data_IF_631532561155
#
_entry.id   IF_631532561155
#
_cell.length_a   1.000
_cell.length_b   1.000
_cell.length_c   1.000
_cell.angle_alpha   90.00
_cell.angle_beta   90.00
_cell.angle_gamma   90.00
#
_symmetry.space_group_name_H-M   'P 1'
#
loop_
_entity.id
_entity.type
_entity.pdbx_description
1 polymer ?
#
# COMPACT_ATOMS: atom_id res chain seq x y z
N UNK A 1 79.10 21.81 28.76
CA UNK A 1 79.87 22.80 28.11
C UNK A 1 78.62 23.54 26.98
N UNK A 2 78.07 24.88 27.83
CA UNK A 2 77.90 26.08 27.88
C UNK A 2 77.07 26.61 26.90
N UNK A 3 76.07 27.34 27.03
CA UNK A 3 75.87 29.00 27.46
C UNK A 3 74.49 29.55 27.47
N UNK A 4 74.28 29.51 28.29
CA UNK A 4 72.83 30.50 28.55
C UNK A 4 72.85 32.02 28.09
N UNK A 5 71.58 32.04 27.25
CA UNK A 5 71.63 33.89 26.91
C UNK A 5 70.51 34.18 27.30
N UNK A 6 70.42 34.78 28.27
CA UNK A 6 68.73 35.37 28.73
C UNK A 6 68.48 37.19 27.88
N UNK A 7 67.48 37.15 27.61
CA UNK A 7 67.34 38.15 27.12
C UNK A 7 65.49 38.28 27.30
N UNK A 8 64.98 38.91 28.14
CA UNK A 8 63.38 39.34 28.21
C UNK A 8 63.51 40.84 28.05
N UNK A 9 62.61 41.39 27.80
CA UNK A 9 61.89 42.59 27.41
C UNK A 9 60.82 42.66 28.22
N UNK A 10 60.91 43.74 29.48
CA UNK A 10 59.66 44.03 30.53
C UNK A 10 58.14 44.57 29.49
N UNK A 11 57.23 44.11 29.89
CA UNK A 11 55.75 45.14 29.81
C UNK A 11 55.95 46.39 30.34
N UNK A 12 55.41 46.81 29.23
CA UNK A 12 54.59 48.40 29.81
C UNK A 12 53.60 49.01 29.08
N UNK A 13 52.73 49.55 28.75
CA UNK A 13 51.81 50.65 28.43
C UNK A 13 51.56 50.36 27.05
N UNK A 14 50.28 49.59 26.98
CA UNK A 14 49.07 49.62 26.19
C UNK A 14 47.74 49.96 26.55
N UNK A 15 47.39 51.94 26.40
CA UNK A 15 46.65 52.56 27.07
C UNK A 15 44.94 51.92 26.47
N UNK A 16 44.17 51.74 27.58
CA UNK A 16 43.22 51.53 27.83
C UNK A 16 41.85 52.56 27.42
N UNK A 17 41.70 52.76 25.76
CA UNK A 17 41.08 53.32 25.74
C UNK A 17 40.60 53.24 24.36
N UNK A 18 39.70 52.50 23.64
CA UNK A 18 38.62 52.29 22.37
C UNK A 18 37.91 51.14 22.92
N UNK A 19 36.53 51.75 23.13
CA UNK A 19 35.59 50.58 22.98
C UNK A 19 34.90 50.73 21.63
N UNK A 20 34.98 50.02 21.15
CA UNK A 20 34.40 49.41 19.95
C UNK A 20 32.65 49.53 20.39
N UNK A 21 32.00 50.06 19.73
CA UNK A 21 30.28 49.94 20.16
C UNK A 21 30.31 48.42 19.47
N UNK A 22 29.69 47.34 20.56
CA UNK A 22 28.70 45.91 20.30
C UNK A 22 27.58 46.64 19.51
N UNK A 23 28.13 46.10 18.36
CA UNK A 23 27.02 45.92 17.37
C UNK A 23 25.96 44.67 17.90
N UNK A 24 24.81 45.45 18.39
CA UNK A 24 23.59 44.33 18.68
C UNK A 24 23.63 43.59 17.18
N UNK A 25 23.62 42.15 16.77
CA UNK A 25 23.16 41.35 15.72
C UNK A 25 21.96 40.65 16.22
N UNK A 26 21.06 41.83 15.89
CA UNK A 26 19.65 40.93 16.45
C UNK A 26 19.39 39.52 15.15
N UNK A 27 19.67 38.68 15.75
CA UNK A 27 19.27 36.98 15.13
C UNK A 27 18.27 37.55 14.33
N UNK A 28 18.03 37.90 12.99
CA UNK A 28 17.10 37.77 12.44
C UNK A 28 16.89 35.84 11.92
N UNK A 29 16.09 35.39 13.02
CA UNK A 29 15.06 34.05 12.78
C UNK A 29 14.62 34.02 11.57
N UNK A 30 15.15 33.55 10.81
CA UNK A 30 14.33 33.42 9.38
C UNK A 30 13.33 32.03 9.95
N UNK A 31 12.45 32.39 9.73
CA UNK A 31 11.24 31.46 9.98
C UNK A 31 10.98 30.69 8.82
N UNK A 32 11.78 29.14 8.85
CA UNK A 32 11.30 28.24 7.45
C UNK A 32 10.52 28.85 6.66
N UNK A 33 11.27 28.55 5.43
CA UNK A 33 9.72 28.69 4.18
C UNK A 33 8.89 27.61 4.14
N UNK A 34 7.87 27.81 3.81
CA UNK A 34 6.93 26.62 3.90
C UNK A 34 7.27 25.74 2.84
N UNK A 35 7.52 24.44 3.46
CA UNK A 35 7.82 23.55 2.15
C UNK A 35 6.63 23.40 1.43
N UNK A 36 6.84 23.58 -0.30
CA UNK A 36 5.95 23.98 -1.32
C UNK A 36 4.89 22.12 -1.02
N UNK A 37 3.65 22.51 -1.05
CA UNK A 37 2.62 21.86 -0.67
C UNK A 37 2.79 21.47 -1.90
N UNK A 38 3.20 19.74 -1.69
CA UNK A 38 2.97 18.82 -3.34
C UNK A 38 1.92 18.53 -2.95
N UNK A 39 1.41 18.75 -4.25
CA UNK A 39 0.08 18.42 -4.72
C UNK A 39 -0.08 16.88 -4.65
N UNK A 40 -1.20 16.66 -4.05
CA UNK A 40 -1.51 14.98 -4.24
C UNK A 40 -1.47 14.46 -5.45
N UNK A 41 -0.66 13.39 -6.13
CA UNK A 41 -0.89 12.57 -6.86
C UNK A 41 -2.09 12.41 -7.66
N UNK A 42 -2.31 12.42 -8.99
CA UNK A 42 -3.99 12.69 -9.77
C UNK A 42 -4.27 11.32 -9.66
N UNK A 43 -5.91 11.54 -9.06
CA UNK A 43 -6.85 10.30 -8.96
C UNK A 43 -6.55 9.43 -9.92
N UNK A 44 -6.15 8.16 -10.35
CA UNK A 44 -6.59 7.13 -11.55
C UNK A 44 -7.45 6.16 -11.16
N UNK A 45 -8.71 6.60 -10.29
CA UNK A 45 -9.83 5.64 -10.21
C UNK A 45 -11.05 6.81 -9.86
N UNK A 46 -12.01 6.33 -9.92
CA UNK A 46 -13.10 7.04 -10.03
C UNK A 46 -14.35 7.08 -11.40
N UNK A 47 -15.10 8.45 -11.73
CA UNK A 47 -15.71 8.39 -12.95
C UNK A 47 -14.81 9.07 -13.81
N UNK A 48 -15.01 8.51 -15.07
CA UNK A 48 -14.05 9.41 -16.13
C UNK A 48 -15.51 9.49 -17.18
N UNK A 49 -15.69 10.48 -17.46
CA UNK A 49 -16.55 10.67 -18.84
C UNK A 49 -15.42 10.81 -20.27
N UNK A 50 -16.44 9.48 -20.98
CA UNK A 50 -15.72 9.36 -22.25
C UNK A 50 -17.01 9.36 -23.30
N UNK A 51 -16.76 10.11 -24.08
CA UNK A 51 -17.78 10.44 -25.43
C UNK A 51 -17.74 9.16 -26.12
N UNK A 52 -18.08 8.94 -27.45
CA UNK A 52 -18.54 8.00 -27.96
C UNK A 52 -17.17 8.09 -29.15
N UNK A 53 -16.25 7.14 -29.84
CA UNK A 53 -15.13 7.22 -30.15
C UNK A 53 -13.60 7.58 -29.65
N UNK A 54 -13.96 7.81 -28.04
CA UNK A 54 -13.00 8.06 -27.35
C UNK A 54 -12.25 7.07 -26.68
N UNK A 55 -11.25 7.49 -26.08
CA UNK A 55 -10.36 5.85 -25.34
C UNK A 55 -9.85 6.98 -23.94
N UNK A 56 -9.93 5.93 -22.59
CA UNK A 56 -9.14 6.21 -21.85
C UNK A 56 -7.98 5.25 -21.36
N UNK A 57 -6.52 5.97 -21.18
CA UNK A 57 -5.70 5.17 -21.06
C UNK A 57 -4.84 5.77 -19.78
N UNK A 58 -4.68 4.34 -18.81
CA UNK A 58 -4.10 4.50 -17.97
C UNK A 58 -2.80 3.50 -17.76
N UNK A 59 -1.79 4.05 -17.23
CA UNK A 59 -0.14 3.43 -17.02
C UNK A 59 -0.37 3.22 -15.42
N UNK A 60 -0.36 2.43 -14.33
CA UNK A 60 -0.60 2.37 -13.01
C UNK A 60 -0.13 1.13 -12.57
N UNK A 61 1.59 1.56 -12.22
CA UNK A 61 2.55 0.67 -11.84
C UNK A 61 2.71 -0.48 -13.16
N UNK A 62 3.00 -1.45 -12.92
CA UNK A 62 2.89 -2.18 -14.13
C UNK A 62 1.93 -2.63 -14.76
N UNK A 63 0.98 -2.22 -14.79
CA UNK A 63 -0.34 -2.48 -15.33
C UNK A 63 -0.61 -1.38 -16.43
N UNK A 64 -1.05 -1.58 -17.47
CA UNK A 64 -1.13 -0.81 -18.55
C UNK A 64 -3.02 -1.23 -19.27
N UNK A 65 -4.24 0.00 -18.91
CA UNK A 65 -5.36 -0.28 -19.37
C UNK A 65 -5.98 0.40 -20.20
N UNK A 66 -6.32 0.06 -21.55
CA UNK A 66 -6.85 1.15 -22.68
C UNK A 66 -8.31 0.78 -22.33
N UNK A 67 -9.38 1.84 -22.50
CA UNK A 67 -11.02 1.12 -22.42
C UNK A 67 -11.45 2.32 -23.29
N UNK A 68 -11.96 1.91 -24.23
CA UNK A 68 -12.46 1.82 -25.92
C UNK A 68 -13.97 2.30 -25.83
N UNK A 69 -14.49 3.71 -25.80
CA UNK A 69 -16.50 4.09 -26.48
C UNK A 69 -16.35 4.01 -27.57
N UNK A 70 -17.48 2.96 -27.61
CA UNK A 70 -18.17 2.78 -29.48
C UNK A 70 -19.48 3.07 -29.01
N UNK A 71 -20.18 3.35 -29.89
CA UNK A 71 -21.66 3.50 -29.94
C UNK A 71 -22.54 2.32 -29.80
N UNK A 72 -22.22 1.19 -29.72
CA UNK A 72 -22.79 -0.33 -29.31
C UNK A 72 -21.77 -0.74 -28.61
N UNK A 73 -20.56 -0.66 -28.01
CA UNK A 73 -19.01 -1.62 -27.50
C UNK A 73 -18.36 -0.88 -26.85
N UNK A 74 -18.08 -1.85 -25.80
CA UNK A 74 -16.68 -1.08 -24.88
C UNK A 74 -15.95 -1.73 -25.08
N UNK A 75 -14.43 -1.62 -25.39
CA UNK A 75 -13.66 -2.27 -25.27
C UNK A 75 -12.41 -2.36 -24.25
N UNK A 76 -11.99 -3.49 -23.79
CA UNK A 76 -10.76 -3.10 -22.50
C UNK A 76 -9.89 -3.64 -23.25
N UNK A 77 -8.48 -3.38 -23.11
CA UNK A 77 -7.44 -4.43 -23.17
C UNK A 77 -6.43 -3.50 -22.16
N UNK A 78 -6.02 -5.12 -21.71
CA UNK A 78 -5.25 -4.89 -20.45
C UNK A 78 -4.08 -5.74 -20.75
N UNK A 79 -2.90 -5.27 -19.97
CA UNK A 79 -1.55 -6.23 -20.18
C UNK A 79 -1.37 -5.51 -18.54
N UNK A 80 0.04 -6.11 -18.43
CA UNK A 80 0.63 -6.37 -16.96
C UNK A 80 2.48 -6.53 -17.09
N UNK A 81 3.21 -5.97 -16.62
CA UNK A 81 4.62 -5.81 -16.79
C UNK A 81 4.84 -6.59 -15.41
N UNK A 82 6.23 -7.05 -15.42
CA UNK A 82 6.76 -7.68 -14.24
C UNK A 82 7.35 -7.08 -12.94
N UNK A 83 7.40 -5.93 -12.78
CA UNK A 83 7.62 -5.11 -10.90
C UNK A 83 6.32 -4.74 -10.75
N UNK A 84 6.52 -5.40 -9.18
CA UNK A 84 5.51 -5.81 -8.55
C UNK A 84 5.32 -3.78 -7.76
N UNK A 85 6.12 -3.08 -7.92
CA UNK A 85 6.87 -1.92 -7.31
C UNK A 85 7.01 -1.18 -8.12
N UNK A 86 6.84 -1.08 -9.91
CA UNK A 86 7.07 -0.09 -10.56
C UNK A 86 5.95 1.02 -10.00
N UNK A 87 6.67 2.80 -9.90
CA UNK A 87 6.43 3.88 -9.32
C UNK A 87 5.77 4.49 -10.33
N UNK A 88 5.42 4.00 -11.87
CA UNK A 88 4.77 4.85 -12.91
C UNK A 88 3.20 5.23 -12.74
N UNK A 89 2.86 6.36 -12.58
CA UNK A 89 1.10 6.68 -12.62
C UNK A 89 1.12 7.72 -14.15
N UNK A 90 0.47 7.53 -14.86
CA UNK A 90 0.32 8.36 -15.87
C UNK A 90 -1.36 8.00 -16.61
N UNK A 91 -2.30 9.03 -16.80
CA UNK A 91 -3.33 9.18 -16.83
C UNK A 91 -3.77 10.35 -17.79
N UNK A 92 -4.63 8.98 -19.14
CA UNK A 92 -4.71 9.91 -20.46
C UNK A 92 -5.66 9.85 -21.23
N UNK A 93 -7.02 10.75 -20.33
CA UNK A 93 -8.17 10.77 -19.81
C UNK A 93 -9.01 11.85 -20.35
N UNK A 94 -9.51 12.10 -21.23
CA UNK A 94 -9.84 11.46 -22.62
C UNK A 94 -8.50 11.95 -23.80
N UNK A 95 -8.24 10.56 -24.71
CA UNK A 95 -7.55 10.60 -25.43
C UNK A 95 -8.27 10.55 -27.25
N UNK A 96 -7.69 10.60 -27.82
CA UNK A 96 -8.24 10.50 -29.45
C UNK A 96 -7.85 9.45 -29.64
N UNK A 97 -8.64 8.31 -30.56
CA UNK A 97 -8.57 7.28 -30.95
C UNK A 97 -7.68 7.08 -32.12
N UNK A 98 -6.39 6.48 -31.43
CA UNK A 98 -5.69 5.93 -32.82
C UNK A 98 -6.15 4.80 -33.43
N UNK A 99 -5.85 4.16 -34.95
CA UNK A 99 -6.45 2.96 -35.16
C UNK A 99 -6.43 1.74 -33.91
N UNK A 100 -7.61 1.96 -33.65
CA UNK A 100 -7.64 0.30 -32.75
C UNK A 100 -7.59 -1.04 -33.58
N UNK A 101 -5.98 -1.42 -33.24
CA UNK A 101 -5.63 -2.95 -33.70
C UNK A 101 -6.33 -3.88 -32.92
N UNK A 102 -7.02 -4.54 -33.91
CA UNK A 102 -7.72 -5.99 -33.51
C UNK A 102 -6.28 -6.69 -32.65
N UNK A 103 -6.31 -7.01 -31.47
CA UNK A 103 -5.46 -7.98 -30.83
C UNK A 103 -6.30 -8.99 -30.19
N UNK A 104 -5.75 -10.05 -29.86
CA UNK A 104 -6.11 -10.93 -28.93
C UNK A 104 -6.47 -11.10 -27.40
N UNK A 105 -5.65 -9.84 -26.95
CA UNK A 105 -6.06 -9.34 -25.56
C UNK A 105 -7.26 -8.62 -25.49
N UNK A 106 -7.85 -8.22 -26.59
CA UNK A 106 -9.39 -7.09 -26.57
C UNK A 106 -10.61 -7.92 -26.01
N UNK A 107 -11.05 -7.63 -24.80
CA UNK A 107 -12.18 -7.97 -24.24
C UNK A 107 -13.45 -6.54 -24.82
N UNK A 108 -14.45 -7.55 -25.40
CA UNK A 108 -15.51 -6.80 -26.31
C UNK A 108 -17.07 -6.96 -25.40
N UNK A 109 -17.70 -6.04 -25.30
CA UNK A 109 -18.78 -5.67 -24.23
C UNK A 109 -20.05 -5.30 -25.32
N UNK A 110 -20.43 -5.79 -25.65
CA UNK A 110 -21.85 -5.10 -26.58
C UNK A 110 -23.42 -4.84 -26.29
N UNK A 111 -23.65 -3.66 -26.30
CA UNK A 111 -24.40 -2.76 -26.08
C UNK A 111 -25.72 -2.59 -27.26
N UNK A 112 -26.98 -1.86 -26.62
CA UNK A 112 -27.64 -1.41 -27.51
C UNK A 112 -27.61 -0.28 -27.87
N UNK A 113 -26.63 0.51 -26.65
CA UNK A 113 -26.35 1.94 -26.55
C UNK A 113 -25.17 1.85 -25.44
N UNK A 114 -23.87 2.21 -25.66
CA UNK A 114 -23.16 2.82 -25.11
C UNK A 114 -23.83 3.99 -23.90
N UNK A 115 -23.32 3.64 -22.58
CA UNK A 115 -23.13 5.13 -22.05
C UNK A 115 -21.94 5.51 -20.76
N UNK A 116 -21.78 6.97 -20.73
CA UNK A 116 -20.86 7.32 -20.07
C UNK A 116 -21.55 7.84 -18.44
N UNK A 117 -20.43 7.62 -17.35
CA UNK A 117 -19.60 7.52 -17.66
C UNK A 117 -18.45 6.14 -17.44
N UNK A 118 -17.47 5.64 -18.27
CA UNK A 118 -16.72 4.47 -16.97
C UNK A 118 -16.06 4.85 -15.75
N UNK A 119 -16.57 3.85 -14.86
CA UNK A 119 -16.26 4.07 -13.52
C UNK A 119 -15.19 3.18 -12.65
N UNK A 120 -14.10 3.69 -12.94
CA UNK A 120 -12.73 2.48 -12.11
C UNK A 120 -12.78 2.67 -10.88
N UNK A 121 -13.43 1.24 -10.16
CA UNK A 121 -13.45 0.96 -8.42
C UNK A 121 -12.23 0.43 -7.79
N UNK A 122 -11.01 0.88 -7.14
CA UNK A 122 -10.23 -0.03 -6.72
C UNK A 122 -10.83 -0.83 -5.87
N UNK A 123 -10.35 -2.63 -5.63
CA UNK A 123 -10.91 -2.92 -4.62
C UNK A 123 -9.66 -4.03 -4.39
N UNK A 124 -10.00 -4.93 -3.29
CA UNK A 124 -8.84 -5.66 -2.80
C UNK A 124 -9.01 -6.83 -3.62
N UNK A 125 -8.02 -8.29 -3.26
CA UNK A 125 -8.35 -9.51 -4.18
C UNK A 125 -9.27 -10.17 -3.96
N UNK A 126 -9.63 -10.85 -4.63
CA UNK A 126 -10.70 -11.96 -4.51
C UNK A 126 -10.14 -13.25 -3.57
N UNK A 127 -9.26 -13.56 -3.30
CA UNK A 127 -8.53 -14.64 -2.55
C UNK A 127 -7.71 -14.18 -1.54
N UNK A 128 -7.26 -14.83 -0.32
CA UNK A 128 -6.55 -14.15 0.61
C UNK A 128 -5.10 -13.99 0.06
N UNK A 129 -4.37 -13.65 0.26
CA UNK A 129 -2.88 -13.15 0.47
C UNK A 129 -2.18 -13.95 1.63
N UNK A 130 -0.87 -14.56 0.86
CA UNK A 130 0.07 -15.34 1.91
C UNK A 130 1.40 -13.96 1.67
N UNK A 131 1.66 -13.47 2.56
CA UNK A 131 2.68 -12.66 2.56
C UNK A 131 3.54 -13.09 3.71
N UNK A 132 5.56 -13.24 2.54
CA UNK A 132 6.28 -13.69 3.58
C UNK A 132 7.03 -12.62 4.23
N UNK A 133 7.21 -12.26 5.15
CA UNK A 133 8.78 -11.23 5.88
C UNK A 133 9.45 -11.99 4.92
N UNK A 134 10.65 -10.94 4.55
CA UNK A 134 12.25 -11.29 3.72
C UNK A 134 12.84 -11.63 4.84
N UNK A 135 12.61 -11.62 6.27
CA UNK A 135 13.64 -12.23 7.00
C UNK A 135 12.23 -12.76 8.30
N UNK A 136 12.31 -14.32 8.36
CA UNK A 136 11.67 -14.55 9.21
C UNK A 136 11.76 -13.68 10.76
N UNK A 137 11.34 -13.70 11.87
CA UNK A 137 11.04 -13.40 12.82
C UNK A 137 10.26 -14.06 14.33
N UNK A 138 11.41 -13.95 15.26
CA UNK A 138 9.81 -14.45 16.24
C UNK A 138 9.57 -13.47 17.92
N UNK A 139 8.35 -13.50 17.67
CA UNK A 139 7.64 -12.48 18.67
C UNK A 139 7.78 -13.33 20.23
N UNK A 140 8.16 -12.46 21.00
CA UNK A 140 8.35 -13.28 22.32
C UNK A 140 7.41 -13.16 23.05
N UNK A 141 7.35 -14.12 24.34
CA UNK A 141 6.34 -14.17 24.91
C UNK A 141 5.30 -12.77 25.01
N UNK A 142 4.10 -12.85 25.50
CA UNK A 142 3.68 -11.67 25.84
C UNK A 142 3.82 -10.59 25.48
N UNK A 143 4.32 -10.53 24.31
CA UNK A 143 4.47 -9.02 23.43
C UNK A 143 4.05 -9.00 22.34
N UNK A 144 3.89 -8.02 22.01
CA UNK A 144 2.90 -7.57 20.34
C UNK A 144 3.96 -6.43 19.98
N UNK A 145 3.27 -6.75 18.32
CA UNK A 145 3.93 -6.46 17.10
C UNK A 145 3.31 -5.30 16.24
N UNK A 146 3.10 -4.47 15.33
CA UNK A 146 2.29 -4.21 14.16
C UNK A 146 3.26 -4.01 13.23
N UNK A 147 2.84 -5.02 12.70
CA UNK A 147 3.70 -5.22 11.25
C UNK A 147 2.84 -4.26 9.63
N UNK A 148 2.98 -3.80 9.33
CA UNK A 148 2.68 -2.75 7.92
C UNK A 148 2.96 -3.69 6.75
N UNK A 149 2.10 -3.75 5.70
CA UNK A 149 1.79 -5.56 4.62
C UNK A 149 1.92 -4.20 3.70
N UNK A 150 2.30 -4.46 2.45
CA UNK A 150 1.71 -3.46 1.33
C UNK A 150 1.24 -4.62 0.50
N UNK A 151 -0.14 -4.55 0.06
CA UNK A 151 -1.16 -5.50 -0.77
C UNK A 151 -1.15 -4.75 -1.85
N UNK A 152 -1.21 -5.71 -2.97
CA UNK A 152 -1.76 -5.34 -4.74
C UNK A 152 -3.43 -5.43 -4.55
N UNK A 153 -3.50 -4.46 -5.27
CA UNK A 153 -4.89 -4.29 -5.56
C UNK A 153 -5.74 -4.39 -6.42
N UNK A 154 -6.87 -5.06 -7.34
CA UNK A 154 -7.53 -5.16 -8.54
C UNK A 154 -8.24 -3.43 -8.56
N UNK A 155 -8.52 -3.85 -9.81
CA UNK A 155 -9.53 -2.21 -10.42
C UNK A 155 -10.17 -2.91 -11.39
N UNK A 156 -11.81 -2.64 -10.88
CA UNK A 156 -13.00 -3.15 -11.19
C UNK A 156 -13.74 -2.09 -11.89
N UNK A 157 -13.52 -2.51 -13.54
CA UNK A 157 -14.51 -1.55 -14.84
C UNK A 157 -15.94 -1.72 -14.43
N UNK A 158 -16.60 -0.35 -14.17
CA UNK A 158 -18.31 -0.27 -14.53
C UNK A 158 -18.10 0.38 -15.46
N UNK A 159 -19.71 0.44 -16.23
CA UNK A 159 -20.21 1.60 -17.00
C UNK A 159 -21.36 1.95 -16.45
N UNK A 160 -22.18 3.56 -16.63
CA UNK A 160 -23.40 3.57 -16.60
C UNK A 160 -24.38 2.90 -16.97
N UNK A 161 -25.67 2.83 -16.36
CA UNK A 161 -26.20 1.52 -16.63
C UNK A 161 -26.60 0.12 -16.72
N UNK A 162 -25.51 -0.12 -16.15
CA UNK A 162 -25.21 -1.47 -16.20
C UNK A 162 -24.57 -1.92 -14.10
N UNK A 163 -25.79 -2.84 -14.05
CA UNK A 163 -25.56 -2.69 -12.72
C UNK A 163 -24.34 -3.83 -12.43
N UNK A 164 -23.34 -4.64 -12.83
CA UNK A 164 -22.32 -5.59 -12.82
C UNK A 164 -21.26 -4.79 -13.12
N UNK A 165 -19.80 -4.76 -12.82
CA UNK A 165 -19.20 -4.91 -13.39
C UNK A 165 -18.35 -5.48 -14.58
N UNK A 166 -17.68 -4.84 -15.61
CA UNK A 166 -17.82 -5.22 -17.23
C UNK A 166 -16.50 -6.32 -16.53
N UNK A 167 -15.51 -5.69 -16.24
CA UNK A 167 -14.12 -6.53 -15.79
C UNK A 167 -13.71 -5.86 -14.82
N UNK A 168 -12.79 -6.97 -14.33
CA UNK A 168 -12.08 -6.64 -12.67
C UNK A 168 -10.71 -7.21 -13.38
N UNK A 169 -9.41 -6.25 -13.27
CA UNK A 169 -7.90 -6.68 -13.19
C UNK A 169 -7.35 -6.41 -12.07
N UNK A 170 -6.07 -7.31 -11.84
CA UNK A 170 -5.44 -6.60 -10.66
C UNK A 170 -4.84 -5.96 -11.79
N UNK A 171 -3.78 -4.44 -10.40
CA UNK A 171 -2.95 -3.85 -10.42
C UNK A 171 -0.99 -4.70 -10.73
N UNK A 172 -1.39 -5.31 -9.94
CA UNK A 172 -0.27 -6.66 -10.33
C UNK A 172 -0.92 -8.34 -9.82
N UNK A 173 -0.80 -9.08 -10.65
CA UNK A 173 -1.32 -10.59 -9.81
C UNK A 173 -0.19 -10.96 -9.74
N UNK A 174 -0.42 -11.22 -8.00
CA UNK A 174 0.53 -12.48 -7.90
C UNK A 174 0.74 -13.82 -8.17
N UNK A 175 1.35 -14.81 -7.86
CA UNK A 175 1.40 -16.25 -8.21
C UNK A 175 0.87 -17.19 -7.28
N UNK A 176 -0.43 -17.42 -8.11
CA UNK A 176 -0.92 -18.35 -6.98
C UNK A 176 -0.30 -19.40 -5.90
N UNK A 177 -0.72 -19.73 -4.91
CA UNK A 177 0.00 -20.33 -3.91
C UNK A 177 -1.55 -21.45 -3.10
N UNK A 178 -1.08 -22.17 -2.66
CA UNK A 178 -1.46 -22.81 -1.81
C UNK A 178 -1.20 -22.96 0.09
N UNK A 179 -1.97 -22.86 1.03
CA UNK A 179 -2.22 -22.37 1.80
C UNK A 179 -2.83 -23.32 3.05
N UNK A 180 -2.27 -24.33 3.81
CA UNK A 180 -2.64 -25.62 4.21
C UNK A 180 -1.59 -26.54 4.75
N UNK A 181 -1.93 -27.31 5.57
CA UNK A 181 -0.91 -28.29 6.27
C UNK A 181 -0.82 -29.62 5.19
N UNK A 182 -1.93 -29.51 4.58
CA UNK A 182 -1.77 -30.53 3.08
C UNK A 182 -2.59 -30.52 2.30
N UNK A 183 -2.55 -31.16 1.02
CA UNK A 183 -3.33 -30.49 -0.09
C UNK A 183 -4.57 -31.31 -0.34
N UNK A 184 -5.15 -31.62 0.73
CA UNK A 184 -6.54 -32.12 1.19
C UNK A 184 -7.36 -30.75 2.40
N UNK A 185 -6.47 -30.42 3.12
CA UNK A 185 -6.70 -29.55 3.96
C UNK A 185 -5.80 -27.96 4.08
N UNK A 186 -6.12 -27.22 2.98
CA UNK A 186 -5.71 -25.89 2.79
C UNK A 186 -6.77 -24.81 2.17
N UNK A 187 -6.35 -23.91 1.50
CA UNK A 187 -7.00 -23.06 0.48
C UNK A 187 -6.23 -22.61 -0.78
N UNK A 188 -6.57 -21.77 -1.96
CA UNK A 188 -5.97 -21.16 -3.02
C UNK A 188 -5.60 -19.62 -2.47
N UNK A 189 -4.61 -19.45 -2.55
CA UNK A 189 -4.28 -18.34 -1.84
C UNK A 189 -3.20 -17.43 -2.95
N UNK A 190 -3.18 -16.22 -3.23
CA UNK A 190 -1.54 -15.31 -3.88
C UNK A 190 -0.96 -15.58 -3.21
N UNK A 191 0.23 -15.75 -3.34
CA UNK A 191 2.03 -15.40 -3.00
C UNK A 191 2.31 -13.94 -3.21
N UNK A 192 1.51 -13.27 -2.38
CA UNK A 192 2.36 -11.93 -2.11
C UNK A 192 3.92 -11.73 -1.85
N UNK A 193 4.31 -11.55 -3.00
CA UNK A 193 6.50 -10.78 -2.58
C UNK A 193 5.84 -9.25 -1.88
N UNK A 194 5.26 -9.02 -0.62
CA UNK A 194 5.09 -7.56 -0.59
C UNK A 194 5.62 -7.05 0.56
N UNK A 195 6.32 -5.84 0.51
CA UNK A 195 7.40 -5.74 1.86
C UNK A 195 6.37 -5.67 2.53
N UNK A 196 7.17 -6.48 4.19
CA UNK A 196 6.67 -6.31 5.20
C UNK A 196 7.52 -5.47 6.44
N UNK A 197 6.80 -4.17 6.79
CA UNK A 197 8.00 -3.99 7.72
C UNK A 197 7.11 -3.64 8.99
N UNK A 198 8.09 -3.42 10.37
CA UNK A 198 7.49 -3.00 11.60
C UNK A 198 7.23 -1.38 11.48
N UNK A 199 8.25 -0.14 10.90
CA UNK A 199 8.47 0.93 10.70
C UNK A 199 7.88 1.07 9.15
N UNK A 200 6.70 2.02 9.20
CA UNK A 200 5.68 2.20 7.84
C UNK A 200 6.09 3.47 7.24
N UNK A 201 7.17 4.12 7.51
CA UNK A 201 8.28 5.15 7.06
C UNK A 201 8.73 4.30 6.24
N UNK A 202 9.41 2.96 6.16
CA UNK A 202 10.38 2.02 5.64
C UNK A 202 9.41 1.39 4.36
N UNK A 203 8.22 1.70 4.62
CA UNK A 203 7.19 0.75 3.57
C UNK A 203 7.11 1.62 1.93
N UNK A 204 7.74 1.25 1.08
CA UNK A 204 7.54 1.43 -0.22
C UNK A 204 5.48 2.00 -0.66
N UNK A 205 5.81 3.61 -0.36
CA UNK A 205 4.00 3.75 -0.72
C UNK A 205 3.84 4.02 -2.51
N UNK A 206 3.04 3.14 -2.76
CA UNK A 206 2.37 3.09 -4.06
C UNK A 206 1.11 3.70 -3.93
N UNK A 207 0.56 4.13 -5.19
CA UNK A 207 -0.76 4.97 -5.20
C UNK A 207 -1.68 3.86 -5.64
N UNK A 208 -1.08 2.29 -6.10
CA UNK A 208 -2.02 1.41 -6.75
C UNK A 208 -1.93 0.16 -5.50
N UNK A 209 -1.30 0.00 -4.32
CA UNK A 209 -1.18 -0.71 -3.07
C UNK A 209 -1.61 -0.11 -2.07
N UNK A 210 -2.25 -1.14 -1.09
CA UNK A 210 -3.44 -0.89 -0.07
C UNK A 210 -1.89 -1.09 0.95
N UNK A 211 -2.39 -0.07 2.50
CA UNK A 211 -1.20 -0.42 3.72
C UNK A 211 -2.08 -1.38 4.36
N UNK A 212 -1.75 -2.42 5.02
CA UNK A 212 -2.63 -3.00 5.90
C UNK A 212 -2.29 -3.22 7.45
N UNK A 213 -2.24 -2.56 8.10
CA UNK A 213 -1.60 -2.54 9.73
C UNK A 213 -2.22 -3.77 10.45
N UNK A 214 -1.18 -4.94 10.96
CA UNK A 214 -1.73 -6.31 11.09
C UNK A 214 -0.94 -6.26 12.71
N UNK A 215 -1.64 -6.06 13.81
CA UNK A 215 -1.07 -6.22 14.75
C UNK A 215 -1.18 -7.30 15.29
N UNK A 216 -0.09 -8.13 15.98
CA UNK A 216 0.25 -9.50 16.51
C UNK A 216 0.41 -9.73 17.82
N UNK A 217 -0.12 -9.94 18.59
CA UNK A 217 -0.14 -10.33 19.53
C UNK A 217 0.45 -12.03 20.04
N UNK A 218 1.47 -12.01 21.11
CA UNK A 218 2.15 -13.25 21.02
C UNK A 218 1.22 -13.47 22.72
N UNK A 219 0.40 -14.34 22.82
CA UNK A 219 -0.34 -14.50 24.37
C UNK A 219 -0.31 -16.25 24.71
N UNK A 220 1.09 -17.14 24.38
CA UNK A 220 1.59 -18.86 24.35
C UNK A 220 2.50 -17.82 25.47
N UNK A 221 3.03 -19.04 26.24
CA UNK A 221 4.23 -19.11 26.73
C UNK A 221 5.61 -19.13 26.19
N UNK A 222 5.63 -19.23 24.93
CA UNK A 222 6.74 -19.95 23.93
C UNK A 222 6.91 -18.37 23.16
N UNK A 223 7.91 -18.15 22.44
CA UNK A 223 7.91 -17.63 21.37
C UNK A 223 7.22 -17.85 19.92
N UNK A 224 6.51 -16.69 19.88
CA UNK A 224 5.93 -17.06 18.12
C UNK A 224 6.62 -16.62 16.63
N UNK A 225 6.97 -17.53 16.13
CA UNK A 225 7.96 -17.53 14.66
C UNK A 225 6.87 -16.96 13.63
N UNK A 226 7.05 -16.02 13.31
CA UNK A 226 6.67 -15.59 11.76
C UNK A 226 7.65 -15.80 11.10
N UNK A 227 6.97 -17.10 9.42
CA UNK A 227 7.53 -17.04 8.24
C UNK A 227 6.38 -16.47 7.56
N UNK A 228 5.45 -16.99 7.42
CA UNK A 228 4.34 -16.33 6.51
C UNK A 228 3.41 -15.70 7.38
N UNK A 229 2.36 -14.96 6.74
CA UNK A 229 0.99 -14.66 7.65
C UNK A 229 -0.16 -14.81 6.22
N UNK A 230 -0.94 -15.56 6.30
CA UNK A 230 -2.32 -15.21 5.45
C UNK A 230 -3.29 -13.92 6.17
N UNK A 231 -3.80 -13.36 4.67
CA UNK A 231 -4.21 -12.55 4.84
C UNK A 231 -5.43 -12.43 4.40
N UNK A 232 -7.00 -12.50 5.48
CA UNK A 232 -7.98 -13.06 4.35
C UNK A 232 -8.40 -11.22 3.77
N UNK A 233 -7.94 -11.12 2.58
CA UNK A 233 -8.55 -9.78 2.05
C UNK A 233 -9.91 -9.39 1.57
N UNK A 234 -10.69 -11.13 1.32
CA UNK A 234 -11.87 -10.79 0.86
C UNK A 234 -12.77 -10.21 1.95
N UNK A 235 -12.47 -10.17 3.29
CA UNK A 235 -13.43 -9.42 4.31
C UNK A 235 -13.18 -8.27 4.78
N UNK A 236 -11.56 -7.19 3.70
CA UNK A 236 -11.14 -6.41 4.26
C UNK A 236 -11.94 -4.95 3.13
N UNK A 237 -12.10 -4.18 4.03
CA UNK A 237 -12.80 -2.62 3.45
C UNK A 237 -11.58 -1.78 2.61
N UNK A 238 -11.63 -1.35 2.20
CA UNK A 238 -10.50 -0.42 1.29
C UNK A 238 -10.86 1.06 1.32
N UNK A 239 -9.90 2.05 2.14
CA UNK A 239 -10.04 2.73 2.44
C UNK A 239 -8.77 3.83 1.84
N UNK A 240 -9.03 5.28 1.36
CA UNK A 240 -8.35 6.24 0.91
C UNK A 240 -8.00 7.61 1.60
N UNK A 241 -6.71 7.76 2.07
CA UNK A 241 -6.29 8.83 2.68
C UNK A 241 -6.62 10.16 1.18
N UNK A 242 -7.42 11.34 2.03
CA UNK A 242 -7.93 12.26 0.98
C UNK A 242 -6.55 13.19 1.08
N UNK A 243 -5.87 13.07 2.15
CA UNK A 243 -4.55 14.17 1.68
C UNK A 243 -3.43 13.78 1.21
N UNK A 244 -3.14 11.92 0.97
CA UNK A 244 -2.32 11.58 -0.11
C UNK A 244 -2.09 10.54 -0.64
N UNK A 245 -3.97 10.57 -0.60
CA UNK A 245 -4.08 9.16 -1.79
C UNK A 245 -3.90 7.92 -1.62
N UNK A 246 -3.04 7.81 -0.36
CA UNK A 246 -2.39 6.31 0.05
C UNK A 246 -3.62 5.72 0.49
N UNK A 247 -3.62 4.43 -0.18
CA UNK A 247 -4.96 3.30 -0.10
C UNK A 247 -4.28 2.70 1.39
N UNK A 248 -5.75 2.27 2.18
CA UNK A 248 -5.83 1.33 3.46
C UNK A 248 -6.12 0.64 3.56
N UNK A 249 -6.23 -0.34 4.33
CA UNK A 249 -7.11 -1.54 5.26
C UNK A 249 -7.44 -1.16 6.53
N UNK A 250 -8.73 -1.91 7.06
CA UNK A 250 -8.80 -1.58 8.24
C UNK A 250 -7.85 -2.32 9.02
N UNK A 251 -7.56 -1.85 10.26
CA UNK A 251 -6.45 -3.02 11.23
C UNK A 251 -7.08 -4.45 11.44
N UNK A 252 -6.05 -5.54 11.27
CA UNK A 252 -6.30 -6.89 11.42
C UNK A 252 -5.63 -6.94 12.73
N UNK A 253 -6.18 -7.60 13.52
CA UNK A 253 -5.97 -8.28 14.71
C UNK A 253 -5.54 -9.65 14.85
N UNK A 254 -4.33 -9.92 15.05
CA UNK A 254 -3.96 -11.77 15.40
C UNK A 254 -3.46 -11.88 16.72
N UNK A 255 -4.46 -12.60 17.24
CA UNK A 255 -3.44 -13.13 18.48
C UNK A 255 -3.44 -14.77 18.85
N UNK A 256 -2.33 -14.69 19.02
CA UNK A 256 -1.91 -16.43 18.77
C UNK A 256 -2.25 -17.03 20.82
N UNK A 257 -2.95 -17.88 21.19
CA UNK A 257 -3.24 -17.67 22.37
C UNK A 257 -3.44 -19.39 23.06
N UNK A 258 -2.16 -20.32 23.47
CA UNK A 258 -2.51 -21.54 23.40
C UNK A 258 -2.76 -22.30 21.95
N UNK A 259 -1.97 -22.23 21.42
CA UNK A 259 -1.50 -22.69 20.12
C UNK A 259 -2.97 -21.92 18.89
N UNK A 260 -4.04 -21.61 19.39
CA UNK A 260 -4.44 -20.86 18.47
C UNK A 260 -4.88 -19.47 17.89
N UNK A 261 -4.66 -19.65 17.06
CA UNK A 261 -4.53 -17.93 16.33
C UNK A 261 -6.16 -17.36 15.95
N UNK A 262 -6.89 -16.33 17.06
CA UNK A 262 -7.59 -15.46 16.58
C UNK A 262 -7.79 -14.30 15.86
N UNK A 263 -8.52 -14.17 14.92
CA UNK A 263 -8.15 -13.23 13.72
C UNK A 263 -9.75 -12.13 14.22
N UNK A 264 -9.04 -10.88 14.39
CA UNK A 264 -10.22 -9.82 14.50
C UNK A 264 -10.03 -8.61 13.82
N UNK A 265 -11.25 -7.84 13.03
CA UNK A 265 -10.71 -6.88 12.55
C UNK A 265 -11.08 -5.90 12.84
N UNK A 266 -10.66 -4.75 12.78
CA UNK A 266 -10.86 -3.41 13.31
C UNK A 266 -12.22 -2.47 12.56
N UNK A 267 -12.63 -1.68 13.23
CA UNK A 267 -13.65 -0.61 12.91
C UNK A 267 -13.27 -0.11 12.02
N UNK A 268 -13.71 0.53 10.84
CA UNK A 268 -13.32 1.63 9.77
C UNK A 268 -11.74 1.73 9.42
N UNK A 269 -11.72 3.03 8.95
CA UNK A 269 -9.97 3.23 8.59
C UNK A 269 -9.00 2.77 9.79
N UNK A 270 -7.47 2.18 9.69
CA UNK A 270 -6.96 2.47 10.61
C UNK A 270 -6.57 3.93 11.04
N UNK A 271 -6.14 4.19 12.79
CA UNK A 271 -5.63 5.52 13.20
C UNK A 271 -4.51 6.04 12.49
N UNK A 272 -3.38 5.37 12.04
CA UNK A 272 -2.47 5.64 11.56
C UNK A 272 -2.84 6.29 10.18
N UNK A 273 -4.00 6.55 9.40
CA UNK A 273 -4.87 7.03 7.92
C UNK A 273 -5.43 8.57 8.65
N UNK A 274 -4.46 9.46 7.73
CA UNK A 274 -5.70 10.70 8.27
C UNK A 274 -6.61 11.26 7.57
N UNK A 275 -7.83 11.62 7.86
CA UNK A 275 -8.88 11.74 6.80
C UNK A 275 -9.03 10.66 6.05
N UNK A 276 -9.94 9.68 5.95
CA UNK A 276 -10.15 8.67 5.32
C UNK A 276 -11.39 8.55 4.67
N UNK A 277 -12.01 8.52 3.15
CA UNK A 277 -12.62 8.52 2.31
C UNK A 277 -12.94 6.50 2.14
N UNK A 278 -13.78 5.96 2.65
CA UNK A 278 -14.24 4.29 1.78
C UNK A 278 -14.33 4.61 0.60
N UNK A 279 -13.04 3.63 -0.04
CA UNK A 279 -13.34 3.20 -1.84
C UNK A 279 -14.49 2.26 -2.03
N UNK A 280 -14.06 0.96 -1.60
CA UNK A 280 -15.00 -0.01 -1.65
C UNK A 280 -15.15 -1.11 0.17
N UNK A 281 -15.99 -1.72 -0.49
CA UNK A 281 -17.02 -2.71 0.76
C UNK A 281 -16.15 -3.75 0.69
N UNK A 282 -15.87 -4.63 1.95
CA UNK A 282 -15.22 -5.68 1.80
C UNK A 282 -15.99 -6.79 0.67
N UNK A 283 -15.55 -7.81 -0.12
CA UNK A 283 -15.92 -9.04 -1.06
C UNK A 283 -16.74 -10.00 -0.60
N UNK A 284 -16.73 -10.14 0.73
CA UNK A 284 -17.58 -10.74 1.75
C UNK A 284 -17.82 -10.19 3.21
N UNK A 285 -18.70 -10.64 3.17
CA UNK A 285 -18.79 -10.31 5.11
C UNK A 285 -18.69 -11.18 6.01
N UNK A 286 -17.86 -10.51 6.86
CA UNK A 286 -17.14 -11.47 8.33
C UNK A 286 -18.42 -11.56 9.20
N UNK A 287 -18.56 -12.87 9.14
CA UNK A 287 -19.83 -13.47 10.27
C UNK A 287 -18.95 -12.69 11.79
N UNK A 288 -20.08 -12.58 12.38
CA UNK A 288 -19.67 -12.28 14.03
C UNK A 288 -18.87 -12.90 14.63
N UNK A 289 -17.52 -12.52 15.09
CA UNK A 289 -16.97 -13.44 15.49
C UNK A 289 -16.22 -14.49 15.17
N UNK A 290 -15.40 -14.52 13.61
CA UNK A 290 -14.68 -15.30 13.00
C UNK A 290 -13.77 -15.46 13.85
N UNK A 291 -14.23 -16.81 14.27
CA UNK A 291 -13.12 -17.62 15.33
C UNK A 291 -12.35 -18.10 13.71
N UNK A 292 -11.59 -17.73 13.28
CA UNK A 292 -11.02 -18.40 12.70
C UNK A 292 -10.05 -19.50 12.76
N UNK A 293 -10.12 -20.48 13.63
CA UNK A 293 -10.10 -21.86 14.17
C UNK A 293 -10.02 -22.42 13.19
N UNK A 294 -10.53 -22.50 11.64
CA UNK A 294 -10.29 -23.18 10.26
C UNK A 294 -9.02 -22.37 10.03
N UNK A 295 -8.48 -21.64 10.23
CA UNK A 295 -6.55 -21.35 9.65
C UNK A 295 -5.96 -22.27 10.54
N UNK A 296 -5.69 -23.50 10.48
CA UNK A 296 -4.26 -24.18 10.93
C UNK A 296 -3.68 -23.90 10.29
N UNK A 297 -2.64 -22.96 10.78
CA UNK A 297 -1.42 -22.31 10.32
C UNK A 297 -1.10 -21.09 9.69
N UNK A 298 -1.93 -20.17 10.53
CA UNK A 298 -1.63 -18.64 10.54
C UNK A 298 -0.08 -18.63 10.86
N UNK A 299 0.29 -19.21 11.41
CA UNK A 299 1.91 -19.38 11.70
C UNK A 299 2.91 -21.18 11.67
N UNK A 300 3.11 -21.43 11.78
CA UNK A 300 4.11 -22.34 11.28
C UNK A 300 4.76 -22.26 12.82
N UNK A 301 4.18 -23.10 13.99
CA UNK A 301 4.98 -23.15 15.05
C UNK A 301 6.13 -24.63 14.73
N UNK A 302 7.44 -24.46 14.48
CA UNK A 302 8.41 -25.50 14.83
C UNK A 302 8.47 -25.41 16.09
N UNK A 303 7.98 -26.03 16.42
CA UNK A 303 8.38 -27.17 17.59
C UNK A 303 9.15 -28.16 17.56
N UNK A 304 10.34 -27.91 17.87
CA UNK A 304 11.60 -28.95 18.17
C UNK A 304 12.03 -29.57 16.90
N UNK A 305 13.57 -28.88 16.63
CA UNK A 305 14.43 -29.50 16.25
C UNK A 305 15.63 -29.31 17.45
N UNK A 306 15.73 -30.52 18.12
CA UNK A 306 16.22 -30.93 19.20
C UNK A 306 17.19 -31.31 18.54
#
# INVERSE_FOLDING_TARGET
MGLIDQNQPTIDDYDRSELEPEVDVEQVVLEPEPEPEVAPPPRWWGDFPLEEYQVGRWQVGSMTLSIYRLPREWRIIYSQGNDPLDPTLDIDVPAEVEAIGIDDNVRRYMFSQTQSPVTLTPVLADRPLVVRPAIPFAIETREEITLYVSLPMWLRISVAGVQQPLYEVPSFRPSDTWFGDSTLQGELCYAARAPAQLNISELPKRPYRAIAPILIRNRDEGSLVLDRIKIPVEYLALYNSKETNQFWTQKIILEQNNGRTKLRLGWGSPQEADKTERVSAPRERARRGLDIGAFGGIFRNTRGLD
#
